data_IF_414669788165
#
_entry.id   IF_414669788165
#
_cell.length_a   1.000
_cell.length_b   1.000
_cell.length_c   1.000
_cell.angle_alpha   90.00
_cell.angle_beta   90.00
_cell.angle_gamma   90.00
#
_symmetry.space_group_name_H-M   'P 1'
#
loop_
_entity.id
_entity.type
_entity.pdbx_description
1 polymer ?
#
# COMPACT_ATOMS: atom_id res chain seq x y z
N UNK A 1 -18.60 6.03 4.60
CA UNK A 1 -18.37 6.01 3.39
C UNK A 1 -16.76 5.32 3.42
N UNK A 2 -15.36 5.60 4.00
CA UNK A 2 -14.31 5.27 3.81
C UNK A 2 -14.07 4.15 4.10
N UNK A 3 -13.93 3.84 5.09
CA UNK A 3 -13.96 2.34 5.54
C UNK A 3 -15.92 1.46 6.61
N UNK A 4 -16.34 1.29 4.90
CA UNK A 4 -17.92 0.57 5.12
C UNK A 4 -17.70 -0.29 6.16
N UNK A 5 -17.27 -0.49 6.84
CA UNK A 5 -17.45 -1.41 8.31
C UNK A 5 -18.66 -2.24 8.31
N UNK A 6 -20.00 -1.64 8.16
CA UNK A 6 -21.20 -1.84 7.84
C UNK A 6 -21.24 -2.81 6.72
N UNK A 7 -20.45 -2.92 5.97
CA UNK A 7 -20.73 -3.15 3.97
C UNK A 7 -20.78 -2.47 3.05
N UNK A 8 -20.72 -2.49 1.61
CA UNK A 8 -20.79 -1.87 0.95
C UNK A 8 -21.72 -0.99 0.62
N UNK A 9 -22.90 -1.47 0.80
CA UNK A 9 -24.25 -0.46 1.10
C UNK A 9 -24.58 0.78 1.22
N UNK A 10 -23.49 1.05 2.71
CA UNK A 10 -23.57 2.02 3.45
C UNK A 10 -22.75 3.09 2.44
N UNK A 11 -22.41 2.87 1.12
CA UNK A 11 -21.61 3.66 0.51
C UNK A 11 -22.67 4.20 -0.70
N UNK A 12 -22.95 5.86 -0.43
CA UNK A 12 -23.46 6.49 -1.24
C UNK A 12 -23.21 7.97 -1.72
N UNK A 13 -23.76 8.09 -3.20
CA UNK A 13 -23.22 9.23 -3.39
C UNK A 13 -24.29 10.19 -2.29
N UNK A 14 -24.17 10.49 -1.50
CA UNK A 14 -24.79 11.51 -0.11
C UNK A 14 -23.79 12.88 0.34
N UNK A 15 -24.44 13.58 0.86
CA UNK A 15 -23.81 14.81 1.09
C UNK A 15 -23.16 14.25 2.08
N UNK A 16 -22.87 13.43 2.49
CA UNK A 16 -21.25 12.97 3.41
C UNK A 16 -20.17 12.88 2.87
N UNK A 17 -20.52 12.23 1.35
CA UNK A 17 -19.18 12.15 0.50
C UNK A 17 -19.18 13.30 -0.22
N UNK A 18 -19.99 13.69 -0.31
CA UNK A 18 -20.22 14.97 -1.57
C UNK A 18 -19.19 16.08 -0.89
N UNK A 19 -19.73 16.03 0.62
CA UNK A 19 -19.17 17.17 1.61
C UNK A 19 -17.78 17.08 1.48
N UNK A 20 -17.21 15.70 2.20
CA UNK A 20 -15.55 15.17 2.57
C UNK A 20 -14.92 15.91 1.40
N UNK A 21 -15.46 15.20 -0.04
CA UNK A 21 -14.90 15.75 -0.99
C UNK A 21 -14.48 17.22 -1.73
N UNK A 22 -15.51 18.20 -1.35
CA UNK A 22 -15.57 19.21 -1.26
C UNK A 22 -14.40 20.04 -0.21
N UNK A 23 -14.40 19.62 1.05
CA UNK A 23 -13.59 19.96 1.94
C UNK A 23 -11.96 19.51 2.00
N UNK A 24 -11.82 17.90 0.86
CA UNK A 24 -10.36 17.70 0.64
C UNK A 24 -10.07 18.70 -0.55
N UNK A 25 -10.73 19.02 -1.74
CA UNK A 25 -10.17 20.51 -2.44
C UNK A 25 -10.21 21.62 -1.73
N UNK A 26 -10.65 22.19 -0.89
CA UNK A 26 -10.40 23.24 -0.11
C UNK A 26 -9.35 23.61 0.56
N UNK A 27 -9.12 21.85 0.84
CA UNK A 27 -7.76 22.56 1.51
C UNK A 27 -6.55 22.41 0.95
N UNK A 28 -6.88 22.52 -0.68
CA UNK A 28 -5.53 22.55 -1.44
C UNK A 28 -4.26 21.92 -1.37
N UNK A 29 -4.26 20.72 -0.67
CA UNK A 29 -3.04 19.83 -0.15
C UNK A 29 -3.56 18.33 -1.37
N UNK A 30 -2.99 17.87 -2.07
CA UNK A 30 -3.01 16.64 -2.93
C UNK A 30 -3.37 15.35 -1.64
N UNK A 31 -4.45 14.52 -2.21
CA UNK A 31 -4.35 13.54 -1.44
C UNK A 31 -4.56 12.18 -2.15
N UNK A 32 -3.77 11.67 -1.69
CA UNK A 32 -4.11 9.94 -2.08
C UNK A 32 -5.09 8.89 -1.25
N UNK A 33 -5.98 9.06 -1.57
CA UNK A 33 -7.28 8.22 -1.52
C UNK A 33 -7.09 6.57 -1.55
N UNK A 34 -6.89 5.81 -0.54
CA UNK A 34 -6.59 4.44 -0.39
C UNK A 34 -8.13 3.82 0.00
N UNK A 35 -9.25 3.94 -0.52
CA UNK A 35 -10.37 3.17 -0.68
C UNK A 35 -10.63 2.10 -0.11
N UNK A 36 -11.38 1.57 0.98
CA UNK A 36 -11.26 0.01 1.27
C UNK A 36 -10.17 -0.88 0.36
N UNK A 37 -9.32 -0.68 1.32
CA UNK A 37 -7.98 -1.25 0.80
C UNK A 37 -7.93 -3.01 1.72
N UNK A 38 -7.29 -4.03 1.17
CA UNK A 38 -6.46 -4.90 1.18
C UNK A 38 -8.50 -5.72 0.93
N UNK A 39 -8.99 -5.06 -0.28
CA UNK A 39 -10.37 -6.01 -0.75
C UNK A 39 -10.14 -7.55 -1.19
N UNK A 40 -9.14 -8.05 -1.07
CA UNK A 40 -8.88 -9.62 -1.47
C UNK A 40 -8.63 -10.45 -0.14
N UNK A 41 -8.67 -9.87 1.20
CA UNK A 41 -8.63 -10.61 2.48
C UNK A 41 -9.78 -10.71 2.92
N UNK A 42 -10.54 -11.23 3.61
CA UNK A 42 -11.19 -12.08 4.46
C UNK A 42 -11.81 -11.40 5.42
N UNK A 43 -11.05 -10.23 6.45
CA UNK A 43 -11.29 -9.67 7.23
C UNK A 43 -11.88 -8.16 7.50
N UNK A 44 -11.99 -7.95 6.17
CA UNK A 44 -12.39 -6.36 5.93
C UNK A 44 -14.33 -6.77 5.31
N UNK A 45 -14.61 -6.09 5.91
CA UNK A 45 -16.28 -6.10 5.49
C UNK A 45 -16.79 -5.64 3.93
N UNK A 46 -15.66 -5.09 2.89
CA UNK A 46 -16.00 -5.04 1.58
C UNK A 46 -15.60 -6.32 1.04
N UNK A 47 -15.16 -7.45 1.37
CA UNK A 47 -14.45 -8.93 0.54
C UNK A 47 -15.53 -9.57 0.45
N UNK A 48 -15.78 -10.76 -0.84
CA UNK A 48 -16.62 -11.33 -1.32
C UNK A 48 -17.40 -10.88 -2.25
N UNK A 49 -17.28 -9.83 -2.47
CA UNK A 49 -18.51 -9.51 -3.42
C UNK A 49 -17.94 -8.36 -4.26
N UNK A 50 -16.91 -8.55 -5.28
CA UNK A 50 -16.18 -7.81 -6.36
C UNK A 50 -17.02 -7.27 -6.88
N UNK A 51 -18.05 -7.31 -7.88
CA UNK A 51 -18.88 -6.80 -8.67
C UNK A 51 -19.73 -5.58 -7.95
N UNK A 52 -19.83 -5.85 -6.54
CA UNK A 52 -20.46 -4.79 -5.69
C UNK A 52 -19.27 -3.50 -5.22
N UNK A 53 -17.96 -4.15 -4.86
CA UNK A 53 -16.91 -3.39 -4.41
C UNK A 53 -16.63 -2.58 -6.19
N UNK A 54 -16.55 -2.77 -7.12
CA UNK A 54 -16.22 -2.25 -8.72
C UNK A 54 -17.20 -1.62 -8.63
N UNK A 55 -18.40 -1.38 -8.64
CA UNK A 55 -19.77 -0.12 -8.75
C UNK A 55 -19.48 0.65 -7.79
N UNK A 56 -19.15 0.13 -6.11
CA UNK A 56 -18.92 1.47 -5.45
C UNK A 56 -17.45 2.15 -5.07
N UNK A 57 -16.73 1.25 -5.91
CA UNK A 57 -14.97 2.00 -6.41
C UNK A 57 -15.64 3.16 -6.71
N UNK A 58 -16.03 2.72 -8.29
CA UNK A 58 -16.39 3.71 -9.51
C UNK A 58 -17.04 4.65 -8.70
N UNK A 59 -18.15 4.43 -7.85
CA UNK A 59 -19.36 5.86 -7.50
C UNK A 59 -18.26 6.51 -6.53
N UNK A 60 -17.29 6.15 -5.71
CA UNK A 60 -16.24 7.22 -4.97
C UNK A 60 -15.76 8.11 -6.05
N UNK A 61 -15.68 6.87 -6.62
CA UNK A 61 -13.92 7.82 -7.82
C UNK A 61 -14.95 8.77 -8.81
N UNK A 62 -15.81 8.63 -9.18
CA UNK A 62 -17.13 9.87 -9.48
C UNK A 62 -16.85 10.94 -8.57
N UNK A 63 -17.45 10.83 -7.57
CA UNK A 63 -17.54 11.83 -6.69
C UNK A 63 -16.25 12.82 -6.32
N UNK A 64 -15.00 12.03 -6.39
CA UNK A 64 -13.78 12.20 -6.19
C UNK A 64 -13.85 13.42 -7.58
N UNK A 65 -13.97 13.06 -8.68
CA UNK A 65 -13.46 13.47 -9.92
C UNK A 65 -14.27 14.75 -10.34
N UNK A 66 -15.72 14.66 -9.16
CA UNK A 66 -16.86 16.21 -9.52
C UNK A 66 -16.66 17.23 -9.01
N UNK A 67 -15.75 16.86 -7.25
CA UNK A 67 -15.61 17.42 -6.43
C UNK A 67 -14.37 18.30 -6.04
N UNK A 68 -13.31 16.99 -6.08
CA UNK A 68 -11.92 16.71 -5.73
C UNK A 68 -11.05 16.27 -6.42
N UNK A 69 -10.84 17.02 -7.88
CA UNK A 69 -9.84 16.94 -8.52
C UNK A 69 -8.31 16.77 -7.73
N UNK A 70 -7.82 16.99 -6.97
CA UNK A 70 -6.93 16.70 -6.05
C UNK A 70 -6.28 15.71 -5.32
N UNK A 71 -7.66 14.77 -5.42
CA UNK A 71 -7.67 13.02 -4.81
C UNK A 71 -7.44 12.43 -5.60
N UNK A 72 -6.51 11.90 -5.61
CA UNK A 72 -5.98 10.55 -6.46
C UNK A 72 -6.50 9.26 -5.39
N UNK A 73 -7.23 8.19 -6.32
CA UNK A 73 -7.42 6.94 -6.55
C UNK A 73 -6.15 5.98 -5.96
N UNK A 74 -6.27 5.57 -4.98
CA UNK A 74 -5.21 4.41 -4.77
C UNK A 74 -5.77 3.09 -4.80
N UNK A 75 -5.92 1.98 -5.34
CA UNK A 75 -6.26 0.56 -5.42
C UNK A 75 -5.71 -0.64 -5.20
N UNK A 76 -5.87 -0.86 -3.71
CA UNK A 76 -4.49 -1.22 -2.95
C UNK A 76 -5.18 -2.95 -2.41
N UNK A 77 -4.68 -4.16 -2.77
CA UNK A 77 -4.70 -5.20 -2.06
C UNK A 77 -3.71 -5.71 -1.44
N UNK A 78 -4.48 -6.42 -0.76
CA UNK A 78 -2.39 -6.98 -0.11
C UNK A 78 -2.37 -7.89 -1.14
N UNK A 79 -0.85 -8.46 -1.27
CA UNK A 79 -0.14 -9.10 -2.04
C UNK A 79 -0.48 -10.19 -2.44
N UNK A 80 -1.24 -11.15 -1.67
CA UNK A 80 -2.08 -12.61 -1.66
C UNK A 80 -3.04 -12.25 -0.66
N UNK A 81 -3.70 -13.25 -0.89
CA UNK A 81 -3.95 -14.14 -2.49
C UNK A 81 -3.88 -13.55 -3.74
N UNK A 82 -2.99 -14.11 -4.52
CA UNK A 82 -2.90 -13.18 -5.83
C UNK A 82 -4.88 -13.79 -6.83
N UNK A 83 -4.98 -14.49 -6.71
CA UNK A 83 -6.10 -15.00 -7.77
C UNK A 83 -7.45 -14.20 -7.35
N UNK A 84 -7.37 -13.10 -6.08
CA UNK A 84 -8.37 -12.79 -5.53
C UNK A 84 -8.53 -11.61 -5.60
N UNK A 85 -7.49 -11.00 -6.42
CA UNK A 85 -6.98 -9.25 -6.70
C UNK A 85 -7.68 -8.81 -8.11
N UNK A 86 -7.13 -9.81 -8.96
CA UNK A 86 -7.96 -9.16 -10.78
C UNK A 86 -9.15 -8.99 -10.41
N UNK A 87 -10.69 -10.17 -10.17
CA UNK A 87 -11.74 -9.89 -9.61
C UNK A 87 -12.54 -8.62 -9.40
N UNK A 88 -11.12 -7.91 -8.46
CA UNK A 88 -12.04 -6.57 -7.70
C UNK A 88 -11.52 -5.03 -9.13
N UNK A 89 -10.61 -5.79 -10.02
CA UNK A 89 -10.18 -4.40 -10.84
C UNK A 89 -11.64 -3.80 -11.61
N UNK A 90 -11.28 -2.03 -11.06
CA UNK A 90 -12.41 -1.66 -11.60
C UNK A 90 -12.47 -1.24 -12.83
N UNK A 91 -11.21 -1.22 -13.38
CA UNK A 91 -11.13 -0.74 -15.03
C UNK A 91 -9.68 0.52 -14.77
N UNK A 92 -8.95 0.46 -15.61
CA UNK A 92 -7.89 1.42 -15.95
C UNK A 92 -8.30 3.23 -15.78
N UNK A 93 -9.28 3.29 -16.24
CA UNK A 93 -9.70 4.43 -16.57
C UNK A 93 -10.69 4.69 -14.53
N UNK A 94 -10.36 4.41 -14.15
CA UNK A 94 -11.20 4.64 -12.43
C UNK A 94 -9.76 4.25 -11.59
N UNK A 95 -8.44 3.83 -11.90
CA UNK A 95 -7.59 3.67 -10.72
C UNK A 95 -6.66 5.13 -11.17
N UNK A 96 -5.63 5.57 -10.59
CA UNK A 96 -4.97 6.85 -10.33
C UNK A 96 -3.90 5.90 -10.32
N UNK A 97 -3.83 5.36 -9.10
CA UNK A 97 -2.74 4.65 -8.77
C UNK A 97 -2.59 3.00 -8.23
N UNK A 98 -1.66 2.34 -8.82
CA UNK A 98 -2.10 0.45 -8.47
C UNK A 98 -1.61 0.61 -6.78
N UNK A 99 -1.77 0.62 -5.74
CA UNK A 99 -1.42 0.46 -5.09
C UNK A 99 -1.26 -1.17 -3.92
N UNK A 100 -0.26 -1.26 -3.79
CA UNK A 100 -0.28 -2.88 -2.87
C UNK A 100 0.57 -2.73 -1.41
N UNK A 101 -0.06 -3.62 -0.26
CA UNK A 101 0.55 -3.98 0.95
C UNK A 101 1.23 -5.01 0.38
N UNK A 102 2.98 -4.95 1.25
CA UNK A 102 3.09 -6.16 1.48
C UNK A 102 4.20 -6.32 2.83
N UNK A 103 4.23 -7.78 3.57
CA UNK A 103 4.87 -7.48 4.70
C UNK A 103 5.85 -8.63 4.45
N UNK A 104 6.86 -8.47 5.36
CA UNK A 104 8.22 -9.51 5.33
C UNK A 104 7.89 -9.90 6.99
N UNK A 105 7.76 -10.92 6.64
CA UNK A 105 7.11 -11.68 8.21
C UNK A 105 8.32 -12.75 8.09
N UNK A 106 8.94 -13.04 9.71
CA UNK A 106 9.62 -14.41 10.23
C UNK A 106 8.94 -15.69 10.17
N UNK A 107 7.29 -15.58 10.45
CA UNK A 107 6.46 -16.11 10.56
C UNK A 107 4.62 -15.79 10.17
N UNK A 108 4.31 -16.61 9.11
CA UNK A 108 3.19 -16.01 8.91
C UNK A 108 2.32 -16.09 10.40
N UNK A 109 1.17 -15.45 10.45
CA UNK A 109 0.31 -15.55 11.61
C UNK A 109 0.46 -15.74 13.20
N UNK A 110 1.62 -15.40 13.32
CA UNK A 110 1.79 -15.82 14.76
C UNK A 110 2.11 -17.47 14.65
N UNK A 111 2.22 -18.67 13.72
CA UNK A 111 2.56 -19.74 13.41
C UNK A 111 3.90 -20.55 13.43
N UNK A 112 4.66 -21.02 14.20
CA UNK A 112 5.89 -21.47 14.39
C UNK A 112 5.46 -22.46 13.60
N UNK A 113 5.13 -23.32 12.46
CA UNK A 113 5.00 -24.41 11.48
C UNK A 113 4.60 -23.58 10.23
N UNK A 114 4.64 -22.54 9.87
CA UNK A 114 4.46 -21.45 8.96
C UNK A 114 5.64 -20.46 8.73
N UNK A 115 6.83 -20.63 8.59
CA UNK A 115 8.25 -19.64 8.06
C UNK A 115 7.77 -19.21 7.38
N UNK A 116 8.01 -17.77 7.00
CA UNK A 116 8.25 -16.94 5.62
C UNK A 116 9.73 -16.29 5.73
N UNK A 117 10.51 -16.27 6.32
CA UNK A 117 11.77 -16.11 6.69
C UNK A 117 12.38 -16.06 4.98
N UNK A 118 12.24 -17.24 4.32
CA UNK A 118 12.89 -17.78 3.13
C UNK A 118 11.78 -16.90 2.28
N UNK A 119 11.07 -15.96 2.72
CA UNK A 119 10.48 -15.71 1.33
C UNK A 119 11.25 -13.97 0.98
N UNK A 120 11.18 -13.62 -0.60
CA UNK A 120 11.70 -12.47 -1.14
C UNK A 120 10.73 -11.01 -1.49
N UNK A 121 10.75 -10.32 -0.56
CA UNK A 121 9.49 -9.42 -0.42
C UNK A 121 9.73 -8.61 -2.23
N UNK A 122 10.55 -8.59 -3.10
CA UNK A 122 11.04 -8.14 -4.45
C UNK A 122 9.94 -9.47 -5.59
N UNK A 123 9.38 -10.51 -5.04
CA UNK A 123 8.35 -11.67 -5.52
C UNK A 123 7.18 -11.34 -5.28
N UNK A 124 7.14 -10.21 -4.28
CA UNK A 124 5.93 -9.98 -3.67
C UNK A 124 5.17 -8.97 -4.46
N UNK A 125 5.89 -8.47 -5.17
CA UNK A 125 6.04 -7.04 -5.30
C UNK A 125 6.15 -7.34 -7.36
N UNK A 126 6.48 -8.52 -7.60
CA UNK A 126 7.63 -8.48 -9.12
C UNK A 126 5.87 -9.19 -9.85
N UNK A 127 5.12 -9.97 -9.74
CA UNK A 127 3.43 -10.18 -10.27
C UNK A 127 2.61 -9.17 -10.54
N UNK A 128 2.08 -8.46 -9.28
CA UNK A 128 1.60 -7.29 -9.25
C UNK A 128 2.25 -5.84 -10.17
N UNK A 129 3.60 -5.53 -10.30
CA UNK A 129 4.48 -4.99 -11.02
C UNK A 129 4.05 -5.20 -12.43
N UNK A 130 4.12 -6.77 -12.47
CA UNK A 130 3.85 -6.42 -14.47
C UNK A 130 2.37 -6.87 -14.94
N UNK A 131 1.54 -6.77 -14.01
CA UNK A 131 0.46 -6.55 -14.48
C UNK A 131 -0.25 -5.22 -14.90
N UNK A 132 0.18 -4.33 -13.49
CA UNK A 132 -0.52 -2.98 -13.21
C UNK A 132 0.49 -1.66 -13.91
N UNK A 133 1.70 -2.13 -13.86
CA UNK A 133 2.80 -0.88 -13.79
C UNK A 133 2.89 -0.53 -14.99
N UNK A 134 2.45 -0.82 -16.45
CA UNK A 134 2.31 -0.51 -17.87
C UNK A 134 1.41 0.79 -17.95
N UNK A 135 0.08 0.91 -16.50
CA UNK A 135 -1.22 1.54 -16.80
C UNK A 135 -0.90 2.85 -15.80
N UNK A 136 -0.55 2.01 -14.64
CA UNK A 136 -0.36 2.98 -13.37
C UNK A 136 1.16 2.90 -12.59
N UNK A 137 1.40 4.04 -12.04
CA UNK A 137 1.89 4.31 -10.95
C UNK A 137 2.21 3.44 -10.45
N UNK A 138 3.07 2.77 -9.20
CA UNK A 138 2.57 1.82 -8.57
C UNK A 138 3.08 2.71 -6.87
N UNK A 139 2.40 2.17 -5.97
CA UNK A 139 2.40 2.97 -4.66
C UNK A 139 2.26 1.53 -3.74
N UNK A 140 4.03 1.58 -3.31
CA UNK A 140 3.65 0.48 -1.79
C UNK A 140 3.10 0.90 -0.68
N UNK A 141 2.06 0.90 -0.77
CA UNK A 141 0.90 1.38 0.69
C UNK A 141 1.21 0.76 1.82
N UNK A 142 1.60 0.25 1.67
CA UNK A 142 2.21 -0.79 3.36
C UNK A 142 3.51 -1.53 3.19
N UNK A 143 4.67 -1.15 3.89
CA UNK A 143 6.05 -1.87 3.32
C UNK A 143 6.22 -2.34 5.08
N UNK A 144 6.27 -3.31 5.75
CA UNK A 144 7.25 -3.39 6.35
C UNK A 144 8.20 -5.07 6.91
N UNK A 145 8.76 -5.25 7.93
CA UNK A 145 9.70 -6.19 7.95
C UNK A 145 9.59 -6.99 9.55
N UNK A 146 8.92 -8.10 10.26
CA UNK A 146 9.29 -8.41 11.63
C UNK A 146 10.12 -7.98 12.00
N UNK A 147 10.25 -6.96 13.06
CA UNK A 147 11.41 -6.39 14.02
C UNK A 147 11.42 -7.17 15.54
N UNK A 148 10.04 -7.66 15.99
CA UNK A 148 9.77 -8.97 16.83
C UNK A 148 8.62 -9.94 16.66
N UNK A 149 8.87 -11.21 16.79
CA UNK A 149 7.93 -11.88 16.18
C UNK A 149 7.31 -12.92 17.63
N UNK A 150 6.09 -12.49 17.26
CA UNK A 150 5.19 -13.33 19.03
C UNK A 150 5.55 -14.85 18.92
N UNK A 151 5.75 -15.68 17.44
CA UNK A 151 5.42 -16.93 17.30
C UNK A 151 6.73 -17.79 18.19
N UNK A 152 7.76 -16.61 17.49
CA UNK A 152 9.23 -17.21 18.27
C UNK A 152 9.71 -16.56 19.41
N UNK A 153 8.92 -15.83 19.74
CA UNK A 153 9.41 -14.55 21.00
C UNK A 153 10.71 -13.92 20.26
N UNK A 154 11.28 -13.78 19.86
CA UNK A 154 12.60 -13.57 19.25
C UNK A 154 12.13 -11.80 18.78
N UNK A 155 13.04 -11.05 19.16
CA UNK A 155 13.64 -9.83 18.65
C UNK A 155 14.56 -9.93 17.57
N UNK A 156 14.01 -9.05 16.40
CA UNK A 156 14.95 -9.61 14.91
C UNK A 156 15.27 -8.61 14.19
N UNK A 157 16.22 -7.71 14.65
CA UNK A 157 16.44 -6.66 13.93
C UNK A 157 17.26 -7.20 12.76
N UNK A 158 18.34 -7.90 12.68
CA UNK A 158 19.05 -8.59 11.35
C UNK A 158 17.72 -9.05 10.33
N UNK A 159 16.58 -9.54 10.68
CA UNK A 159 16.20 -10.31 9.59
C UNK A 159 15.50 -8.68 9.08
N UNK A 160 14.93 -7.79 9.99
CA UNK A 160 14.02 -6.81 9.43
C UNK A 160 15.08 -5.62 8.60
N UNK A 161 16.21 -5.50 8.51
CA UNK A 161 16.79 -4.90 7.89
C UNK A 161 18.11 -5.38 6.66
N UNK A 162 17.82 -6.44 6.89
CA UNK A 162 18.30 -7.78 5.83
C UNK A 162 16.85 -7.21 4.76
N UNK A 163 15.94 -8.03 4.92
CA UNK A 163 14.64 -7.60 4.35
C UNK A 163 14.28 -6.50 3.47
N UNK A 164 14.48 -5.33 4.47
CA UNK A 164 14.29 -4.19 4.65
C UNK A 164 15.60 -3.23 3.17
N UNK A 165 16.51 -3.88 3.39
CA UNK A 165 17.60 -3.35 2.74
C UNK A 165 17.58 -4.23 1.23
N UNK A 166 17.18 -5.25 0.94
CA UNK A 166 16.57 -6.13 -0.18
C UNK A 166 15.50 -5.30 -1.35
N UNK A 167 14.67 -5.02 -0.01
CA UNK A 167 13.33 -4.27 -1.15
C UNK A 167 13.66 -3.07 -1.78
N UNK A 168 14.13 -2.09 -0.67
CA UNK A 168 14.40 -0.75 -0.47
C UNK A 168 15.45 -0.66 -1.70
N UNK A 169 16.91 -1.28 -1.72
CA UNK A 169 17.92 -1.51 -3.33
C UNK A 169 17.20 -1.92 -4.22
N UNK A 170 16.11 -2.23 -4.37
CA UNK A 170 15.41 -3.14 -5.62
C UNK A 170 14.51 -2.20 -6.10
N UNK A 171 14.21 -1.23 -5.40
CA UNK A 171 12.75 0.18 -6.10
C UNK A 171 13.12 0.33 -7.66
N UNK A 172 14.59 1.11 -7.38
CA UNK A 172 15.14 1.92 -8.81
C UNK A 172 15.78 0.84 -9.95
N UNK A 173 16.09 -0.05 -9.47
CA UNK A 173 16.20 -0.75 -10.55
C UNK A 173 15.88 -2.17 -11.15
N UNK A 174 15.12 -2.60 -10.17
CA UNK A 174 13.93 -3.70 -10.53
C UNK A 174 12.43 -3.04 -10.87
N UNK A 175 12.15 -2.00 -9.84
CA UNK A 175 10.89 -1.51 -10.02
C UNK A 175 10.41 0.24 -10.11
N UNK A 176 11.37 0.70 -11.34
CA UNK A 176 10.93 2.15 -11.45
C UNK A 176 10.04 2.68 -11.70
N UNK A 177 8.64 1.98 -11.47
CA UNK A 177 7.60 2.85 -11.91
C UNK A 177 6.81 2.53 -10.17
N UNK A 178 7.62 2.22 -9.19
CA UNK A 178 6.93 2.56 -7.60
C UNK A 178 7.68 3.93 -7.28
N UNK A 179 6.95 4.63 -7.41
CA UNK A 179 6.55 6.39 -7.34
C UNK A 179 6.35 6.40 -5.87
N UNK A 180 6.04 5.65 -4.69
CA UNK A 180 5.56 6.06 -3.67
C UNK A 180 5.61 4.57 -2.51
N UNK A 181 6.34 4.77 -1.94
CA UNK A 181 6.63 3.32 -0.28
C UNK A 181 6.49 4.28 0.68
N UNK A 182 5.49 3.36 1.71
CA UNK A 182 5.05 4.22 2.93
C UNK A 182 5.75 2.49 3.99
N UNK A 183 6.72 2.76 4.42
CA UNK A 183 6.77 1.70 5.42
C UNK A 183 5.25 1.76 7.04
N UNK A 184 5.29 0.75 7.46
CA UNK A 184 4.14 0.64 8.46
C UNK A 184 4.76 0.31 9.62
N UNK A 185 5.38 1.57 10.19
CA UNK A 185 5.86 1.37 11.77
C UNK A 185 4.83 2.23 12.73
N UNK A 186 4.56 0.43 13.07
CA UNK A 186 3.86 0.21 14.46
C UNK A 186 4.17 -0.44 15.41
N UNK A 187 3.92 -0.62 16.61
CA UNK A 187 3.88 -1.55 17.50
C UNK A 187 2.85 -2.58 17.62
N UNK A 188 2.35 -3.26 16.73
CA UNK A 188 1.30 -4.32 16.98
C UNK A 188 1.19 -5.44 17.77
N UNK A 189 2.62 -5.90 18.61
CA UNK A 189 2.76 -6.55 19.61
C UNK A 189 1.82 -6.00 20.95
N UNK A 190 2.19 -4.50 20.97
CA UNK A 190 1.39 -3.57 22.26
C UNK A 190 0.37 -4.05 22.14
N UNK A 191 -0.34 -3.47 21.10
CA UNK A 191 -1.55 -3.05 20.76
C UNK A 191 -2.38 -3.96 20.62
N UNK A 192 -1.72 -5.44 20.80
CA UNK A 192 -2.72 -6.76 20.08
C UNK A 192 -3.19 -6.52 18.05
N UNK A 193 -2.77 -5.79 17.95
CA UNK A 193 -3.70 -5.42 16.09
C UNK A 193 -2.61 -6.42 15.13
N UNK A 194 -1.49 -7.11 15.93
CA UNK A 194 -0.85 -8.28 14.73
C UNK A 194 -0.08 -9.35 15.84
N UNK A 195 0.52 -10.08 15.00
CA UNK A 195 1.38 -11.20 15.97
C UNK A 195 2.78 -10.93 15.60
N UNK A 196 3.55 -9.94 14.90
CA UNK A 196 4.26 -9.08 14.68
C UNK A 196 4.52 -7.67 15.03
N UNK A 197 6.20 -7.29 15.76
CA UNK A 197 5.84 -5.40 15.72
C UNK A 197 6.75 -5.01 14.55
N UNK A 198 6.31 -4.09 14.09
CA UNK A 198 6.88 -3.46 12.83
C UNK A 198 7.43 -2.35 12.95
N UNK A 199 7.69 -2.10 13.90
CA UNK A 199 8.08 -0.46 14.77
C UNK A 199 9.44 -0.12 14.30
N UNK A 200 9.82 0.92 13.41
CA UNK A 200 11.49 1.24 13.06
C UNK A 200 12.22 1.68 14.18
N UNK A 201 11.47 2.25 15.01
CA UNK A 201 11.52 3.19 15.72
C UNK A 201 11.99 2.37 17.44
N UNK A 202 12.98 1.21 17.56
CA UNK A 202 13.04 0.62 19.11
C UNK A 202 14.30 1.22 19.70
N UNK A 203 13.97 1.75 20.65
CA UNK A 203 15.21 2.50 21.39
C UNK A 203 16.49 1.52 22.00
N UNK A 204 16.18 -0.08 21.83
CA UNK A 204 16.40 -1.18 22.41
C UNK A 204 17.75 -1.60 20.78
N UNK A 205 17.31 -1.28 20.08
CA UNK A 205 18.01 -1.67 18.76
C UNK A 205 17.94 -0.47 17.31
N UNK A 206 18.47 0.43 17.76
CA UNK A 206 18.68 1.78 17.23
C UNK A 206 19.17 1.40 15.68
N UNK A 207 20.26 0.46 15.42
CA UNK A 207 20.38 -0.13 14.58
C UNK A 207 19.53 -0.55 12.97
N UNK A 208 18.30 -0.83 13.67
CA UNK A 208 17.06 -0.54 12.70
C UNK A 208 16.48 0.75 11.67
N UNK A 209 16.66 1.56 12.99
CA UNK A 209 16.14 3.15 12.42
C UNK A 209 16.95 3.57 11.29
N UNK A 210 18.88 3.11 11.97
CA UNK A 210 19.79 3.55 11.38
C UNK A 210 19.90 2.83 10.07
N UNK A 211 19.61 2.02 9.62
CA UNK A 211 19.13 1.43 8.15
C UNK A 211 18.37 2.11 7.49
N UNK A 212 17.49 2.02 8.07
CA UNK A 212 16.09 2.47 7.36
C UNK A 212 16.62 4.26 6.89
N UNK A 213 17.41 5.08 7.62
CA UNK A 213 17.87 6.25 7.39
C UNK A 213 18.60 6.76 5.91
N UNK A 214 19.86 5.26 6.34
CA UNK A 214 20.41 4.98 4.91
C UNK A 214 20.04 4.97 3.77
N UNK A 215 19.23 3.92 3.35
CA UNK A 215 18.31 3.51 2.52
C UNK A 215 17.80 4.65 2.24
N UNK A 216 16.82 5.54 2.75
CA UNK A 216 16.19 6.83 2.21
C UNK A 216 16.98 8.31 2.27
N UNK A 217 18.38 8.05 2.47
CA UNK A 217 19.17 9.59 1.86
C UNK A 217 19.21 9.52 0.44
N UNK A 218 19.30 8.47 -0.42
CA UNK A 218 19.80 7.96 -2.12
C UNK A 218 18.82 9.37 -2.69
N UNK A 219 18.92 9.95 -3.15
CA UNK A 219 18.03 11.04 -4.14
C UNK A 219 17.60 10.67 -5.13
N UNK A 220 17.72 9.25 -4.63
CA UNK A 220 16.29 8.32 -5.79
C UNK A 220 14.59 9.14 -5.10
N UNK A 221 15.05 8.97 -3.45
CA UNK A 221 13.55 9.47 -2.52
C UNK A 221 13.70 11.03 -2.24
N UNK A 222 12.50 11.20 -2.12
CA UNK A 222 12.04 12.61 -2.47
C UNK A 222 12.60 13.30 -0.67
N UNK A 223 13.18 14.44 -0.32
CA UNK A 223 13.51 14.26 0.58
C UNK A 223 12.83 15.91 1.00
N UNK A 224 11.71 16.26 0.56
CA UNK A 224 11.06 17.40 0.74
C UNK A 224 10.09 17.00 -0.57
N UNK A 225 8.75 17.70 -0.09
CA UNK A 225 7.15 17.67 -0.61
C UNK A 225 7.89 19.14 -1.76
N UNK A 226 7.43 18.90 -3.10
CA UNK A 226 7.60 19.70 -4.00
C UNK A 226 6.00 20.29 -4.55
N UNK A 227 5.68 21.43 -4.22
CA UNK A 227 4.43 21.81 -3.82
C UNK A 227 4.41 21.69 -5.99
N UNK A 228 2.95 21.57 -6.16
CA UNK A 228 2.03 21.31 -7.31
C UNK A 228 1.34 22.28 -7.46
N UNK A 229 0.95 23.02 -8.20
CA UNK A 229 -0.69 23.55 -8.47
C UNK A 229 -1.85 23.14 -9.18
N UNK A 230 -1.41 22.17 -9.73
CA UNK A 230 -1.71 21.77 -11.13
C UNK A 230 -2.47 19.95 -10.73
N UNK A 231 -2.94 20.12 -10.48
CA UNK A 231 -3.76 18.59 -10.53
C UNK A 231 -4.27 17.88 -11.42
N UNK A 232 -3.77 17.34 -12.36
CA UNK A 232 -4.20 16.30 -13.38
C UNK A 232 -3.88 14.79 -13.12
N UNK A 233 -4.78 14.32 -13.93
CA UNK A 233 -4.36 12.89 -14.31
C UNK A 233 -3.11 13.38 -15.59
N UNK A 234 -1.88 12.63 -15.62
CA UNK A 234 -1.13 12.33 -16.52
C UNK A 234 -1.63 10.74 -17.08
N UNK A 235 -1.21 10.87 -18.32
CA UNK A 235 -0.53 9.27 -19.05
C UNK A 235 0.69 9.19 -18.57
N UNK A 236 0.85 7.85 -18.22
CA UNK A 236 2.03 7.57 -18.08
C UNK A 236 3.08 7.48 -19.48
N UNK A 237 4.30 7.56 -19.69
CA UNK A 237 5.15 6.94 -20.65
C UNK A 237 4.82 5.64 -20.74
N UNK A 238 5.02 4.93 -22.36
CA UNK A 238 5.19 3.73 -22.49
C UNK A 238 6.30 3.33 -21.19
N UNK A 239 5.92 1.79 -20.68
CA UNK A 239 6.92 1.32 -19.93
C UNK A 239 8.02 0.83 -20.72
N UNK A 240 9.06 1.10 -19.94
CA UNK A 240 10.45 0.67 -20.60
C UNK A 240 10.11 -1.07 -20.83
N UNK A 241 11.03 -1.36 -21.78
CA UNK A 241 10.59 -3.30 -21.79
C UNK A 241 11.56 -3.70 -20.50
N UNK A 242 10.55 -4.53 -20.24
CA UNK A 242 10.99 -5.14 -18.68
C UNK A 242 12.64 -5.85 -19.50
N UNK A 243 13.23 -5.58 -18.43
CA UNK A 243 14.56 -6.32 -19.13
C UNK A 243 14.14 -7.91 -18.58
N UNK A 244 14.00 -8.39 -19.21
CA UNK A 244 13.93 -10.23 -18.96
C UNK A 244 14.88 -10.82 -18.22
#
# INVERSE_FOLDING_TARGET
AFEPNDGLDAVKDDEYLNQWAKDAFASGVPVFLRWCSEFNGRWVAWYGNPRKYIEKWRLVTRVMRRHAPNVAMVWCPLWIPKYEIEPYYPGREWVDWAGINIYSVHHHNGRLDWPGMHEDPRDHLRWYYRRYARHHPIFVCEYASTTQCKACGKTLPDFAIEKMRVFYRSLPREFPRVKAICWFSYDTLHTGAAENNYAITNPNHPEVTQAYRELIASDYFLSRFVEGLDYRRVELPSAPAAAD
#
